data_IF_993552832159
#
_entry.id   IF_993552832159
#
_cell.length_a   1.000
_cell.length_b   1.000
_cell.length_c   1.000
_cell.angle_alpha   90.00
_cell.angle_beta   90.00
_cell.angle_gamma   90.00
#
_symmetry.space_group_name_H-M   'P 1'
#
loop_
_entity.id
_entity.type
_entity.pdbx_description
1 polymer ?
#
# COMPACT_ATOMS: atom_id res chain seq x y z
N UNK A 1 -0.69 -11.48 29.29
CA UNK A 1 -0.30 -10.28 29.40
C UNK A 1 -0.81 -10.03 27.50
N UNK A 2 -0.51 -8.64 27.35
CA UNK A 2 -1.36 -8.28 26.23
C UNK A 2 0.41 -7.95 25.45
N UNK A 3 -0.10 -8.78 24.23
CA UNK A 3 1.70 -8.43 23.22
C UNK A 3 0.33 -8.46 21.66
N UNK A 4 1.34 -7.80 20.64
CA UNK A 4 1.19 -7.76 19.07
C UNK A 4 2.49 -8.00 18.45
N UNK A 5 2.23 -8.18 17.37
CA UNK A 5 3.34 -8.42 16.70
C UNK A 5 3.04 -7.38 15.01
N UNK A 6 3.42 -7.07 14.40
CA UNK A 6 3.30 -6.39 13.47
C UNK A 6 3.99 -6.44 12.84
N UNK A 7 3.48 -6.67 11.21
CA UNK A 7 4.08 -7.12 10.10
C UNK A 7 3.57 -6.10 8.98
N UNK A 8 4.34 -5.92 7.93
CA UNK A 8 3.57 -4.96 6.49
C UNK A 8 4.12 -6.22 5.28
N UNK A 9 3.36 -5.76 4.24
CA UNK A 9 3.11 -6.19 3.24
C UNK A 9 4.77 -5.75 2.03
N UNK A 10 4.85 -4.58 2.39
CA UNK A 10 6.26 -4.16 2.14
C UNK A 10 6.30 -2.89 2.91
N UNK A 11 8.24 -2.88 3.37
CA UNK A 11 8.64 -1.39 3.85
C UNK A 11 8.89 -0.07 3.19
N UNK A 12 8.91 -0.92 1.99
CA UNK A 12 9.32 0.21 1.14
C UNK A 12 8.17 0.02 -0.05
N UNK A 13 7.43 1.23 -0.59
CA UNK A 13 6.73 0.92 -1.23
C UNK A 13 6.64 2.43 -2.49
N UNK A 14 5.88 2.12 -3.61
CA UNK A 14 5.80 3.49 -4.96
C UNK A 14 4.60 3.92 -4.51
N UNK A 15 4.42 5.24 -4.71
CA UNK A 15 3.34 5.76 -5.34
C UNK A 15 2.32 5.34 -5.93
N UNK A 16 1.05 4.89 -5.30
CA UNK A 16 -0.27 4.71 -6.26
C UNK A 16 -0.56 3.23 -5.80
N UNK A 17 0.91 2.42 -5.24
CA UNK A 17 0.68 1.02 -4.76
C UNK A 17 0.01 0.84 -3.71
N UNK A 18 -0.48 -0.02 -3.36
CA UNK A 18 -1.01 -0.62 -2.05
C UNK A 18 -0.40 -0.40 -0.90
N UNK A 19 -0.74 -0.71 0.23
CA UNK A 19 0.16 -1.08 1.91
C UNK A 19 -0.82 -1.67 2.10
N UNK A 20 -0.42 -3.08 2.79
CA UNK A 20 -1.23 -3.37 3.85
C UNK A 20 -0.54 -4.29 5.25
N UNK A 21 -0.92 -3.69 6.63
CA UNK A 21 -0.19 -3.90 7.65
C UNK A 21 -1.26 -4.49 8.09
N UNK A 22 -0.47 -5.59 8.99
CA UNK A 22 -0.83 -6.70 9.73
C UNK A 22 -0.61 -6.89 11.39
N UNK A 23 -1.70 -6.38 12.08
CA UNK A 23 -1.24 -6.96 13.55
C UNK A 23 -1.48 -7.86 14.14
N UNK A 24 -1.54 -9.01 14.41
CA UNK A 24 -1.86 -9.71 15.61
C UNK A 24 -1.56 -9.24 17.30
N UNK A 25 -2.68 -9.63 17.73
CA UNK A 25 -3.12 -9.67 18.44
C UNK A 25 -3.21 -10.46 19.80
N UNK A 26 -2.62 -10.64 21.04
CA UNK A 26 -2.89 -11.74 21.93
C UNK A 26 -3.07 -11.37 23.69
N UNK A 27 -4.49 -11.62 23.88
CA UNK A 27 -4.20 -10.93 25.02
C UNK A 27 -5.68 -11.50 25.70
N UNK A 28 -5.37 -11.50 27.31
CA UNK A 28 -7.32 -11.78 27.81
C UNK A 28 -6.99 -10.81 29.33
N UNK A 29 -8.13 -10.51 29.36
CA UNK A 29 -8.81 -10.20 28.57
C UNK A 29 -8.76 -9.70 27.01
N UNK A 30 -9.74 -9.90 25.75
CA UNK A 30 -9.36 -9.56 24.64
C UNK A 30 -9.31 -8.13 24.50
N UNK A 31 -8.18 -7.53 23.83
CA UNK A 31 -7.98 -6.08 23.91
C UNK A 31 -8.55 -5.14 22.97
N UNK A 32 -8.53 -3.89 22.98
CA UNK A 32 -8.99 -3.11 21.91
C UNK A 32 -7.85 -2.64 21.49
N UNK A 33 -8.57 -2.96 19.78
CA UNK A 33 -6.74 -2.17 18.97
C UNK A 33 -6.94 -1.06 18.13
N UNK A 34 -6.09 0.04 17.93
CA UNK A 34 -6.38 0.80 17.15
C UNK A 34 -4.67 1.02 16.76
N UNK A 35 -4.59 1.70 15.90
CA UNK A 35 -3.66 2.29 14.82
C UNK A 35 -3.65 3.48 14.67
N UNK A 36 -2.47 4.21 14.82
CA UNK A 36 -1.46 5.14 14.53
C UNK A 36 -0.01 5.08 13.34
N UNK A 37 -0.07 6.88 13.09
CA UNK A 37 0.98 7.10 12.09
C UNK A 37 1.53 8.28 12.66
N UNK A 38 2.72 8.28 12.71
CA UNK A 38 3.47 9.05 13.79
C UNK A 38 2.74 9.98 14.61
N UNK A 39 2.23 9.51 15.41
CA UNK A 39 1.73 9.27 16.99
C UNK A 39 0.40 9.92 16.54
N UNK A 40 -0.16 9.77 15.69
CA UNK A 40 -1.63 10.59 15.27
C UNK A 40 -2.63 9.10 15.04
N UNK A 41 -3.77 9.13 15.49
CA UNK A 41 -4.83 8.01 15.06
C UNK A 41 -5.15 8.25 13.66
N UNK A 42 -5.28 6.89 13.11
CA UNK A 42 -5.52 6.76 12.13
C UNK A 42 -7.29 6.65 11.56
N UNK A 43 -7.87 7.50 11.27
CA UNK A 43 -9.07 7.21 11.19
C UNK A 43 -9.43 6.25 9.56
N UNK A 44 -10.76 5.54 9.36
CA UNK A 44 -10.44 4.77 8.05
C UNK A 44 -11.27 5.98 7.65
N UNK A 45 -11.21 5.28 6.03
CA UNK A 45 -11.80 6.80 5.19
C UNK A 45 -11.76 6.27 3.76
N UNK A 46 -12.01 7.10 2.58
CA UNK A 46 -12.38 6.01 1.30
C UNK A 46 -11.50 5.36 1.04
N UNK A 47 -9.61 5.88 0.99
CA UNK A 47 -8.11 5.19 1.03
C UNK A 47 -7.82 4.42 1.96
N UNK A 48 -8.38 4.50 3.47
CA UNK A 48 -7.85 4.08 4.37
C UNK A 48 -9.05 3.04 5.38
N UNK A 49 -8.90 1.31 5.41
CA UNK A 49 -9.71 0.22 5.56
C UNK A 49 -8.58 0.15 6.59
N UNK A 50 -10.08 -0.43 8.03
CA UNK A 50 -9.63 -1.05 8.98
C UNK A 50 -10.27 -2.11 9.08
N UNK A 51 -9.82 -3.41 9.81
CA UNK A 51 -11.15 -4.65 9.83
C UNK A 51 -10.22 -5.38 10.62
N UNK A 52 -10.62 -6.66 11.11
CA UNK A 52 -10.41 -7.42 12.25
C UNK A 52 -10.41 -6.76 13.68
N UNK A 53 -9.86 -7.95 14.69
CA UNK A 53 -10.22 -7.70 16.19
C UNK A 53 -8.69 -8.43 16.53
N UNK A 54 -8.45 -9.85 16.51
CA UNK A 54 -6.89 -9.83 17.08
C UNK A 54 -6.04 -10.35 16.25
N UNK A 55 -7.02 -10.16 14.81
CA UNK A 55 -5.66 -9.98 13.25
C UNK A 55 -6.27 -8.60 13.18
N UNK A 56 -5.82 -7.58 13.40
CA UNK A 56 -6.27 -6.32 12.74
C UNK A 56 -5.28 -6.20 11.13
N UNK A 57 -6.28 -5.56 10.65
CA UNK A 57 -5.77 -5.28 8.93
C UNK A 57 -5.96 -3.64 9.10
N UNK A 58 -5.01 -3.26 8.14
CA UNK A 58 -4.99 -1.85 8.03
C UNK A 58 -4.44 -1.81 6.20
N UNK A 59 -5.04 -1.38 5.45
CA UNK A 59 -4.92 -1.44 4.36
C UNK A 59 -5.10 0.48 3.73
N UNK A 60 -4.07 0.65 2.72
CA UNK A 60 -3.97 2.13 2.32
C UNK A 60 -4.37 1.74 1.34
N UNK A 61 -5.28 2.25 -0.14
CA UNK A 61 -5.73 1.10 -1.43
C UNK A 61 -4.13 2.06 -2.54
N UNK A 62 -4.56 3.36 -2.00
CA UNK A 62 -3.32 4.30 -2.75
C UNK A 62 -2.57 5.06 -1.85
N UNK A 63 -1.53 4.28 -1.98
CA UNK A 63 -0.25 5.23 -1.04
C UNK A 63 0.61 6.45 -1.62
N UNK A 64 0.48 7.61 -1.07
CA UNK A 64 0.74 8.62 -1.15
C UNK A 64 2.31 8.83 -0.07
N UNK A 65 3.08 9.78 -0.92
CA UNK A 65 4.43 10.29 -0.07
C UNK A 65 4.20 10.87 1.28
N UNK A 66 2.48 11.19 1.46
CA UNK A 66 2.50 11.66 2.94
C UNK A 66 1.97 10.53 3.69
N UNK A 67 2.06 9.32 3.08
CA UNK A 67 1.78 7.93 3.92
C UNK A 67 2.76 7.44 3.94
N UNK A 68 4.25 8.07 3.83
CA UNK A 68 5.46 7.57 4.65
C UNK A 68 5.60 7.43 5.71
N UNK A 69 6.17 7.46 7.14
CA UNK A 69 5.96 7.58 8.40
C UNK A 69 6.15 6.07 8.99
N UNK A 70 6.16 6.19 10.48
CA UNK A 70 6.01 5.34 11.74
C UNK A 70 4.75 4.92 11.81
N UNK A 71 4.60 3.15 11.31
CA UNK A 71 3.15 3.17 11.82
C UNK A 71 2.96 2.38 12.84
N UNK A 72 2.34 2.58 13.56
CA UNK A 72 2.35 1.62 15.06
C UNK A 72 0.68 0.74 15.24
N UNK A 73 1.02 -0.17 15.82
CA UNK A 73 -0.58 -1.37 16.37
C UNK A 73 -0.10 -1.09 17.34
N UNK A 74 -1.38 -0.35 18.30
CA UNK A 74 -1.47 -0.68 19.65
C UNK A 74 -3.01 -1.62 19.99
N UNK A 75 -2.45 -1.76 21.59
CA UNK A 75 -3.48 -3.08 21.68
C UNK A 75 -3.94 -2.78 23.46
N UNK A 76 -4.85 -2.59 23.75
CA UNK A 76 -4.52 -2.64 25.52
C UNK A 76 -6.16 -3.10 25.76
N UNK A 77 -6.28 -3.79 27.19
CA UNK A 77 -7.13 -3.82 28.10
C UNK A 77 -6.91 -3.57 29.40
N UNK A 78 -7.80 -4.17 30.31
CA UNK A 78 -7.78 -3.15 31.20
C UNK A 78 -6.48 -3.60 32.55
N UNK A 79 -5.68 -4.78 31.88
CA UNK A 79 -4.66 -4.37 33.07
C UNK A 79 -3.27 -4.61 32.69
N UNK A 80 -2.75 -4.23 30.93
CA UNK A 80 -1.95 -4.50 30.10
C UNK A 80 -2.12 -3.58 29.00
N UNK A 81 -1.09 -3.07 28.27
CA UNK A 81 -1.25 -2.26 27.52
C UNK A 81 -0.15 -2.76 26.17
N UNK A 82 0.18 -3.11 24.84
CA UNK A 82 1.22 -2.99 24.28
C UNK A 82 0.99 -2.94 23.31
N UNK A 83 2.29 -1.99 22.25
CA UNK A 83 2.25 -1.88 20.97
C UNK A 83 3.53 -2.47 20.21
N UNK A 84 3.20 -2.20 19.01
CA UNK A 84 4.58 -2.64 17.82
C UNK A 84 4.35 -1.75 16.85
N UNK A 85 5.45 -1.57 16.40
CA UNK A 85 5.72 -0.45 15.32
C UNK A 85 6.58 -0.91 14.30
N UNK A 86 6.52 -0.09 13.04
CA UNK A 86 7.16 -0.17 11.66
C UNK A 86 6.98 0.87 11.10
N UNK A 87 8.59 0.91 10.14
CA UNK A 87 8.92 2.63 9.43
C UNK A 87 8.55 2.16 7.33
N UNK A 88 7.62 2.97 7.04
CA UNK A 88 7.01 3.00 6.17
C UNK A 88 7.67 3.80 4.99
N UNK A 89 8.73 3.37 4.75
CA UNK A 89 9.25 4.38 3.10
C UNK A 89 8.57 4.70 1.95
N UNK A 90 8.45 5.80 1.31
CA UNK A 90 6.88 5.72 -0.11
C UNK A 90 7.81 6.55 -0.87
N UNK A 91 8.55 6.03 -2.27
CA UNK A 91 8.56 6.65 -3.02
C UNK A 91 8.13 6.93 -4.30
N UNK A 92 8.59 8.38 -4.78
CA UNK A 92 7.54 8.46 -6.15
C UNK A 92 7.53 7.35 -7.48
N UNK A 93 6.99 7.86 -7.97
CA UNK A 93 6.12 6.76 -8.86
C UNK A 93 7.51 7.57 -10.16
N UNK A 94 8.13 6.61 -10.28
CA UNK A 94 9.00 6.83 -12.12
C UNK A 94 8.74 6.41 -12.79
N UNK A 95 8.35 7.20 -14.00
CA UNK A 95 7.65 6.82 -15.32
C UNK A 95 8.82 6.65 -16.46
N UNK A 96 9.03 5.73 -16.48
CA UNK A 96 10.44 5.36 -17.41
C UNK A 96 10.12 5.87 -18.75
N UNK A 97 11.19 6.63 -19.09
CA UNK A 97 11.14 7.66 -20.68
C UNK A 97 10.54 7.03 -21.90
N UNK A 98 10.78 5.70 -21.85
CA UNK A 98 9.67 4.54 -22.91
C UNK A 98 8.60 4.40 -22.68
N UNK A 99 7.88 4.93 -21.84
CA UNK A 99 6.64 5.03 -21.50
C UNK A 99 6.21 6.30 -21.96
N UNK A 100 5.00 5.95 -23.92
CA UNK A 100 4.68 7.20 -24.60
C UNK A 100 3.69 6.91 -24.77
N UNK A 101 2.60 8.11 -24.65
CA UNK A 101 1.41 7.49 -25.17
C UNK A 101 1.20 7.56 -26.50
N UNK A 102 0.71 5.93 -26.91
CA UNK A 102 -0.02 5.84 -28.12
C UNK A 102 -0.61 6.67 -28.81
N UNK A 103 -0.85 8.13 -29.83
CA UNK A 103 -1.90 8.21 -30.97
C UNK A 103 -3.16 7.73 -30.95
N UNK A 104 -2.78 6.14 -31.19
CA UNK A 104 -4.02 5.53 -31.70
C UNK A 104 -4.84 5.16 -30.48
N UNK A 105 -4.28 4.71 -29.25
CA UNK A 105 -4.98 4.07 -28.26
C UNK A 105 -5.03 4.74 -27.39
N UNK A 106 -5.81 5.91 -26.92
CA UNK A 106 -6.29 6.75 -25.80
C UNK A 106 -7.33 5.94 -24.90
N UNK A 107 -7.47 4.63 -24.84
CA UNK A 107 -7.95 4.08 -24.39
C UNK A 107 -7.32 3.23 -22.67
N UNK A 108 -7.26 3.70 -21.80
CA UNK A 108 -6.54 3.34 -20.87
C UNK A 108 -7.02 1.96 -20.54
N UNK A 109 -8.78 2.00 -20.27
CA UNK A 109 -9.07 0.69 -19.76
C UNK A 109 -9.05 -0.77 -20.72
N UNK A 110 -8.55 -0.62 -22.16
CA UNK A 110 -8.17 -1.92 -23.00
C UNK A 110 -6.59 -2.16 -23.09
N UNK A 111 -5.93 -0.88 -22.59
CA UNK A 111 -4.27 -1.04 -22.45
C UNK A 111 -3.98 -1.60 -21.37
N UNK A 112 -4.64 -1.39 -20.12
CA UNK A 112 -4.38 -2.00 -18.72
C UNK A 112 -4.23 -3.44 -18.94
N UNK A 113 -5.47 -3.81 -19.62
CA UNK A 113 -6.39 -5.18 -20.05
C UNK A 113 -4.90 -6.34 -21.14
N UNK A 114 -4.45 -5.29 -21.78
CA UNK A 114 -3.63 -5.54 -22.28
C UNK A 114 -2.09 -6.23 -22.03
N UNK A 115 -2.01 -5.62 -20.90
CA UNK A 115 -0.29 -5.97 -20.36
C UNK A 115 0.70 -5.62 -21.24
N UNK A 116 0.72 -5.40 -22.01
CA UNK A 116 1.78 -5.18 -23.40
C UNK A 116 2.10 -3.52 -23.71
N UNK A 117 1.72 -3.14 -22.89
CA UNK A 117 1.68 -1.68 -23.70
C UNK A 117 1.95 -0.58 -22.15
N UNK A 118 3.10 -0.26 -22.00
CA UNK A 118 3.30 0.99 -20.99
C UNK A 118 2.70 2.68 -21.23
N UNK A 119 1.60 2.72 -20.71
CA UNK A 119 1.17 4.41 -21.17
C UNK A 119 1.51 4.86 -20.07
N UNK A 120 1.71 6.32 -20.50
CA UNK A 120 2.04 7.44 -19.52
C UNK A 120 0.65 8.10 -18.60
N UNK A 121 0.04 8.65 -19.45
CA UNK A 121 -1.67 8.88 -18.96
C UNK A 121 -2.26 7.92 -18.02
N UNK A 122 -2.09 6.47 -18.37
CA UNK A 122 -2.53 5.84 -17.68
C UNK A 122 -2.03 5.57 -16.09
N UNK A 123 -0.41 5.55 -16.38
CA UNK A 123 0.15 5.18 -15.20
C UNK A 123 0.19 6.56 -14.23
N UNK A 124 0.01 7.64 -14.69
CA UNK A 124 0.02 9.38 -13.78
C UNK A 124 -1.56 8.85 -13.39
N UNK A 125 -2.58 8.32 -14.26
CA UNK A 125 -4.14 7.92 -13.56
C UNK A 125 -4.13 7.14 -12.92
N UNK A 126 -3.27 6.36 -12.51
CA UNK A 126 -3.53 5.40 -11.51
C UNK A 126 -4.03 3.77 -11.46
N UNK A 127 -4.39 3.93 -13.28
CA UNK A 127 -4.85 2.90 -13.75
C UNK A 127 -3.49 1.65 -14.25
N UNK A 128 -2.61 1.78 -14.31
CA UNK A 128 -1.34 0.89 -14.21
C UNK A 128 -0.60 1.25 -12.84
N UNK A 129 0.06 0.27 -11.97
CA UNK A 129 1.15 0.03 -11.46
C UNK A 129 2.09 0.03 -12.10
N UNK A 130 2.99 0.88 -10.72
CA UNK A 130 4.78 0.62 -11.00
C UNK A 130 5.53 -0.76 -11.05
N UNK A 131 4.88 -1.08 -10.56
CA UNK A 131 5.24 -2.80 -10.70
C UNK A 131 5.42 -3.51 -12.21
N UNK A 132 3.79 -3.01 -12.73
CA UNK A 132 3.63 -3.68 -13.83
C UNK A 132 4.44 -3.13 -15.06
N UNK A 133 4.57 -1.90 -14.77
CA UNK A 133 5.57 -1.17 -16.14
C UNK A 133 7.10 -1.79 -15.79
N UNK A 134 7.59 -1.97 -14.30
CA UNK A 134 8.97 -2.43 -14.71
C UNK A 134 9.14 -3.98 -15.30
N UNK A 135 8.59 -4.58 -15.02
CA UNK A 135 8.03 -6.20 -15.60
C UNK A 135 7.88 -6.11 -17.10
N UNK A 136 7.49 -4.75 -17.38
CA UNK A 136 7.09 -5.02 -19.59
C UNK A 136 7.93 -4.01 -19.95
N UNK A 137 9.19 -3.60 -18.91
CA UNK A 137 10.34 -2.89 -19.40
C UNK A 137 11.26 -3.43 -19.98
N UNK A 138 11.35 -4.89 -19.66
CA UNK A 138 12.54 -5.83 -19.93
C UNK A 138 12.26 -7.13 -21.11
N UNK A 139 10.99 -6.82 -21.32
CA UNK A 139 10.42 -7.34 -22.78
C UNK A 139 11.13 -7.39 -24.17
N UNK A 140 11.70 -7.67 -24.98
CA UNK A 140 12.01 -7.08 -26.23
C UNK A 140 11.02 -6.96 -26.53
N UNK A 141 10.44 -6.00 -27.44
CA UNK A 141 9.26 -5.18 -28.46
C UNK A 141 9.69 -6.58 -29.74
N UNK A 142 8.66 -7.48 -29.74
CA UNK A 142 9.06 -8.31 -30.34
C UNK A 142 7.79 -7.71 -31.45
N UNK A 143 8.53 -6.66 -32.73
CA UNK A 143 7.55 -6.28 -33.49
C UNK A 143 6.83 -7.91 -34.49
N UNK A 144 5.84 -7.60 -34.22
CA UNK A 144 4.80 -8.39 -35.44
C UNK A 144 4.02 -7.31 -36.34
#
# INVERSE_FOLDING_TARGET
PVHTKLAASSSSLTAGSELVLECEVDGYPEPDVYWTKDGRRIIPNDNIRISGSSVSHLTVARVALSDAGMYECHARNNYSSHYSYLQIAVQPLTIPAKCTDSPFFANCPLIVRSKFFCCKSCLEAGQLSAHEVEMQADQPLVRK
#
